data_IF_033745395669
#
_entry.id   IF_033745395669
#
_cell.length_a   1.000
_cell.length_b   1.000
_cell.length_c   1.000
_cell.angle_alpha   90.00
_cell.angle_beta   90.00
_cell.angle_gamma   90.00
#
_symmetry.space_group_name_H-M   'P 1'
#
loop_
_entity.id
_entity.type
_entity.pdbx_description
1 polymer ?
#
# COMPACT_ATOMS: atom_id res chain seq x y z
N UNK A 1 -39.97 -4.97 -18.37
CA UNK A 1 -38.95 -4.72 -16.94
C UNK A 1 -37.71 -5.29 -17.43
N UNK A 2 -36.94 -4.17 -18.18
CA UNK A 2 -35.43 -5.06 -18.75
C UNK A 2 -34.73 -5.07 -17.46
N UNK A 3 -33.79 -6.32 -17.76
CA UNK A 3 -32.18 -6.35 -16.72
C UNK A 3 -31.34 -5.17 -16.76
N UNK A 4 -31.19 -5.00 -15.71
CA UNK A 4 -29.92 -3.90 -15.73
C UNK A 4 -28.59 -4.17 -16.33
N UNK A 5 -28.33 -3.16 -17.37
CA UNK A 5 -27.22 -3.63 -17.92
C UNK A 5 -25.66 -4.07 -17.08
N UNK A 6 -24.63 -4.96 -17.95
CA UNK A 6 -23.60 -5.38 -16.62
C UNK A 6 -22.63 -3.64 -16.52
N UNK A 7 -23.07 -2.68 -17.17
CA UNK A 7 -22.17 -1.45 -17.05
C UNK A 7 -22.64 -0.34 -15.85
N UNK A 8 -23.71 -0.54 -15.50
CA UNK A 8 -24.92 -0.12 -14.73
C UNK A 8 -24.50 -0.46 -12.67
N UNK A 9 -23.73 -1.52 -12.92
CA UNK A 9 -23.45 -2.29 -11.59
C UNK A 9 -21.93 -2.06 -11.46
N UNK A 10 -21.11 -1.21 -12.44
CA UNK A 10 -19.81 -1.14 -11.77
C UNK A 10 -19.80 0.20 -11.20
N UNK A 11 -21.00 0.30 -9.68
CA UNK A 11 -20.74 0.96 -8.63
C UNK A 11 -19.36 0.38 -7.85
N UNK A 12 -18.00 1.32 -8.99
CA UNK A 12 -16.54 1.04 -7.40
C UNK A 12 -17.08 1.34 -6.03
N UNK A 13 -16.93 -0.31 -5.33
CA UNK A 13 -18.02 0.16 -4.12
C UNK A 13 -17.17 1.19 -3.26
N UNK A 14 -17.66 1.58 -2.27
CA UNK A 14 -17.54 2.98 -1.48
C UNK A 14 -17.71 2.16 -0.24
N UNK A 15 -16.34 2.97 0.92
CA UNK A 15 -16.78 1.94 2.22
C UNK A 15 -17.46 3.38 2.89
N UNK A 16 -18.42 3.11 3.63
CA UNK A 16 -19.05 4.03 4.78
C UNK A 16 -18.19 4.24 5.66
N UNK A 17 -18.87 5.42 7.06
CA UNK A 17 -18.13 5.22 7.83
C UNK A 17 -18.21 4.29 8.63
N UNK A 18 -17.63 4.06 9.50
CA UNK A 18 -17.65 2.47 10.38
C UNK A 18 -17.30 1.42 9.78
N UNK A 19 -17.33 1.52 8.71
CA UNK A 19 -17.65 0.04 7.76
C UNK A 19 -16.36 -0.67 7.43
N UNK A 20 -16.51 -2.16 7.98
CA UNK A 20 -15.31 -3.07 7.47
C UNK A 20 -15.16 -3.69 6.16
N UNK A 21 -14.46 -3.63 5.28
CA UNK A 21 -14.54 -4.08 4.04
C UNK A 21 -12.79 -5.11 3.75
N UNK A 22 -13.16 -6.22 4.00
CA UNK A 22 -12.26 -7.60 3.18
C UNK A 22 -12.18 -7.25 1.91
N UNK A 23 -11.00 -6.53 1.07
CA UNK A 23 -10.72 -7.24 -0.13
C UNK A 23 -9.62 -8.23 -0.10
N UNK A 24 -10.35 -8.65 -1.69
CA UNK A 24 -10.12 -9.84 -2.05
C UNK A 24 -9.78 -10.37 -3.13
N UNK A 25 -8.79 -11.04 -4.18
CA UNK A 25 -8.52 -11.68 -5.23
C UNK A 25 -10.03 -11.07 -6.44
N UNK A 26 -10.92 -11.64 -5.99
CA UNK A 26 -12.03 -11.71 -6.74
C UNK A 26 -13.13 -10.12 -6.59
N UNK A 27 -12.35 -9.41 -5.59
CA UNK A 27 -13.53 -8.30 -4.89
C UNK A 27 -11.97 -7.20 -4.56
N UNK A 28 -11.03 -7.20 -5.67
CA UNK A 28 -10.20 -6.11 -4.97
C UNK A 28 -10.52 -4.69 -4.39
N UNK A 29 -10.67 -4.04 -5.25
CA UNK A 29 -11.17 -2.32 -5.60
C UNK A 29 -11.96 -2.18 -4.93
N UNK A 30 -11.45 -0.93 -4.20
CA UNK A 30 -12.80 0.04 -3.53
C UNK A 30 -11.97 1.19 -3.67
N UNK A 31 -13.31 2.29 -4.24
CA UNK A 31 -13.28 4.30 -4.31
C UNK A 31 -13.06 4.42 -2.85
N UNK A 32 -12.16 5.07 -2.09
CA UNK A 32 -12.34 5.92 -0.97
C UNK A 32 -13.45 7.31 -1.41
N UNK A 33 -14.19 7.68 -0.41
CA UNK A 33 -14.90 8.81 -0.71
C UNK A 33 -13.93 9.87 -0.52
N UNK A 34 -14.72 11.40 -0.82
CA UNK A 34 -13.74 12.40 -0.84
C UNK A 34 -13.07 13.02 0.51
N UNK A 35 -13.99 12.56 1.34
CA UNK A 35 -13.33 12.55 2.72
C UNK A 35 -12.37 11.72 3.20
N UNK A 36 -12.63 10.52 3.09
CA UNK A 36 -11.59 9.40 3.42
C UNK A 36 -10.53 9.82 2.56
N UNK A 37 -10.39 10.44 1.97
CA UNK A 37 -9.13 10.53 0.77
C UNK A 37 -8.58 12.04 0.63
N UNK A 38 -9.11 12.88 1.73
CA UNK A 38 -8.80 14.45 2.05
C UNK A 38 -8.44 15.04 3.50
N UNK A 39 -8.78 13.67 4.63
CA UNK A 39 -8.79 14.41 5.88
C UNK A 39 -8.10 13.10 6.96
N UNK A 40 -7.21 13.65 7.26
CA UNK A 40 -6.51 13.44 8.16
C UNK A 40 -5.89 12.66 7.97
N UNK A 41 -4.97 10.96 8.14
CA UNK A 41 -3.73 10.23 7.48
C UNK A 41 -4.85 9.30 7.20
N UNK A 42 -4.24 8.29 6.45
CA UNK A 42 -4.55 6.56 6.17
C UNK A 42 -3.25 6.26 6.95
N UNK A 43 -3.77 5.57 7.79
CA UNK A 43 -2.63 4.52 8.49
C UNK A 43 -2.79 2.81 7.96
N UNK A 44 -1.53 2.07 7.65
CA UNK A 44 -1.54 0.70 7.20
C UNK A 44 -0.69 0.23 7.98
N UNK A 45 -1.40 -0.96 8.56
CA UNK A 45 -0.43 -1.54 9.37
C UNK A 45 -0.64 -3.10 8.74
N UNK A 46 0.57 -3.73 9.13
CA UNK A 46 1.01 -5.34 9.17
C UNK A 46 0.96 -6.07 10.04
N UNK A 47 -0.95 -6.62 10.32
CA UNK A 47 -0.82 -7.42 11.34
C UNK A 47 -0.74 -8.87 11.37
N UNK A 48 0.70 -9.10 11.66
CA UNK A 48 0.94 -10.58 11.52
C UNK A 48 1.33 -11.31 12.59
N UNK A 49 1.48 -12.09 13.14
CA UNK A 49 2.42 -13.26 14.01
C UNK A 49 3.47 -13.14 13.85
N UNK A 50 4.51 -13.51 15.02
CA UNK A 50 5.90 -13.44 15.34
C UNK A 50 6.33 -14.49 14.20
N UNK A 51 5.14 -15.84 13.67
CA UNK A 51 5.60 -17.08 13.18
C UNK A 51 5.65 -16.66 11.55
N UNK A 52 5.62 -15.62 11.00
CA UNK A 52 5.70 -15.07 9.70
C UNK A 52 7.17 -14.90 9.52
N UNK A 53 8.07 -14.74 10.77
CA UNK A 53 9.36 -14.27 10.43
C UNK A 53 9.48 -12.52 10.60
N UNK A 54 10.82 -12.22 9.82
CA UNK A 54 11.05 -10.86 9.74
C UNK A 54 10.78 -10.18 8.84
N UNK A 55 9.15 -10.00 8.68
CA UNK A 55 8.42 -9.04 7.74
C UNK A 55 8.82 -7.67 7.94
N UNK A 56 8.80 -7.00 7.02
CA UNK A 56 8.69 -5.85 6.99
C UNK A 56 7.76 -5.04 6.10
N UNK A 57 7.53 -3.91 6.33
CA UNK A 57 6.25 -3.14 5.28
C UNK A 57 7.40 -2.37 4.30
N UNK A 58 7.21 -1.59 3.12
CA UNK A 58 7.42 -0.35 2.85
C UNK A 58 6.65 0.04 1.56
N UNK A 59 6.53 1.32 0.77
CA UNK A 59 6.01 1.75 -0.38
C UNK A 59 6.88 2.40 -1.24
N UNK A 60 6.61 2.12 -2.42
CA UNK A 60 6.63 2.88 -3.89
C UNK A 60 5.83 4.08 -3.96
N UNK A 61 6.58 5.05 -4.18
CA UNK A 61 5.65 6.22 -4.52
C UNK A 61 6.37 7.15 -5.84
N UNK A 62 5.19 7.41 -6.26
CA UNK A 62 5.23 8.63 -7.64
C UNK A 62 4.48 9.90 -6.85
N UNK A 63 4.97 11.28 -7.00
CA UNK A 63 4.61 12.51 -7.15
C UNK A 63 3.87 12.79 -8.28
N UNK A 64 2.67 13.61 -8.51
CA UNK A 64 2.42 14.55 -9.68
C UNK A 64 3.46 15.34 -9.95
N UNK A 65 4.35 15.53 -9.85
CA UNK A 65 5.67 16.73 -9.76
C UNK A 65 6.61 15.74 -10.52
N UNK A 66 6.31 14.33 -10.51
CA UNK A 66 7.47 13.34 -11.16
C UNK A 66 8.22 12.70 -10.29
N UNK A 67 8.53 13.39 -9.14
CA UNK A 67 9.38 12.83 -8.20
C UNK A 67 8.94 11.23 -7.95
N UNK A 68 10.00 10.48 -7.63
CA UNK A 68 9.50 9.06 -7.06
C UNK A 68 10.28 8.80 -6.02
N UNK A 69 10.25 7.61 -5.10
CA UNK A 69 10.98 7.21 -4.03
C UNK A 69 10.48 5.68 -3.63
N UNK A 70 11.03 5.32 -2.49
CA UNK A 70 10.49 4.11 -1.57
C UNK A 70 10.84 5.00 0.08
N UNK A 71 9.76 4.38 1.06
CA UNK A 71 9.38 5.03 2.23
C UNK A 71 9.30 2.99 2.66
N UNK A 72 10.20 2.78 3.83
CA UNK A 72 10.73 1.66 4.59
C UNK A 72 11.71 2.14 5.76
N UNK A 73 11.02 2.05 6.44
CA UNK A 73 11.46 1.76 8.30
C UNK A 73 13.09 1.24 8.51
N UNK A 74 13.11 -0.39 8.11
CA UNK A 74 14.07 -1.55 8.94
C UNK A 74 15.13 -0.70 7.76
N UNK A 75 15.00 -0.37 6.88
CA UNK A 75 16.28 0.24 5.66
C UNK A 75 16.92 1.63 5.32
N UNK A 76 16.21 2.30 6.80
CA UNK A 76 16.39 3.79 6.85
C UNK A 76 15.56 4.77 6.23
N UNK A 77 15.30 4.80 5.20
CA UNK A 77 14.43 5.54 4.52
C UNK A 77 13.02 5.78 4.78
N UNK A 78 12.96 6.50 5.90
CA UNK A 78 11.79 6.77 6.78
C UNK A 78 10.52 7.78 5.91
N UNK A 79 11.50 8.59 5.25
CA UNK A 79 10.12 9.46 4.90
C UNK A 79 9.99 9.68 3.41
N UNK A 80 8.98 10.37 2.90
CA UNK A 80 8.90 10.53 1.66
C UNK A 80 7.87 11.50 1.39
N UNK A 81 7.95 12.67 0.27
CA UNK A 81 9.21 12.72 -0.18
C UNK A 81 10.72 13.43 0.24
N UNK A 82 9.77 13.98 1.36
CA UNK A 82 11.04 14.91 2.34
C UNK A 82 10.53 14.51 3.93
N UNK A 83 11.82 14.61 4.36
CA UNK A 83 11.49 14.31 5.64
C UNK A 83 11.35 15.60 6.56
N UNK A 84 11.52 16.75 6.28
CA UNK A 84 10.44 18.47 6.76
C UNK A 84 8.94 18.30 6.71
N UNK A 85 8.90 17.64 5.49
CA UNK A 85 7.13 17.70 4.92
C UNK A 85 7.21 16.20 4.63
N UNK A 86 6.66 15.14 5.69
CA UNK A 86 6.78 14.16 4.75
C UNK A 86 5.52 13.77 4.18
N UNK A 87 4.85 13.19 3.30
CA UNK A 87 3.78 12.34 2.45
C UNK A 87 3.78 11.12 3.21
N UNK A 88 4.50 10.55 2.89
CA UNK A 88 4.44 9.04 3.95
C UNK A 88 5.54 9.24 4.91
N UNK A 89 5.42 8.23 5.81
CA UNK A 89 6.16 8.45 7.05
C UNK A 89 6.22 6.42 7.18
N UNK A 90 7.24 5.89 7.34
CA UNK A 90 7.03 4.66 7.24
C UNK A 90 7.90 4.30 9.36
N UNK A 91 7.16 3.34 10.00
CA UNK A 91 7.46 3.44 11.55
C UNK A 91 7.17 1.72 11.69
N UNK A 92 7.85 1.75 13.13
CA UNK A 92 7.32 0.48 13.56
C UNK A 92 6.75 0.32 15.09
N UNK A 93 5.57 0.08 15.71
CA UNK A 93 5.17 -0.23 17.01
C UNK A 93 5.42 -1.73 17.54
N UNK A 94 4.34 -2.07 17.86
CA UNK A 94 3.87 -3.95 17.81
C UNK A 94 4.35 -4.10 16.20
N UNK A 95 3.49 -3.43 15.43
CA UNK A 95 3.78 -3.56 13.75
C UNK A 95 4.00 -3.01 12.86
N UNK A 96 4.52 -3.75 12.03
CA UNK A 96 4.77 -2.68 11.28
C UNK A 96 4.06 -1.91 10.03
N UNK A 97 4.32 -0.55 10.47
CA UNK A 97 3.20 0.66 9.71
C UNK A 97 3.87 1.84 8.53
N UNK A 98 3.12 2.19 7.90
CA UNK A 98 2.96 3.00 7.12
C UNK A 98 2.14 4.52 7.42
N UNK A 99 2.49 5.83 7.38
CA UNK A 99 1.29 6.96 7.22
C UNK A 99 1.31 7.56 6.43
N UNK A 100 0.17 7.83 5.78
CA UNK A 100 0.00 9.17 4.78
C UNK A 100 -0.80 10.32 4.96
N UNK A 101 -0.28 11.40 5.01
CA UNK A 101 -0.53 12.68 5.41
C UNK A 101 -1.92 12.95 4.18
N UNK A 102 -2.95 12.80 4.67
CA UNK A 102 -4.16 13.04 3.57
C UNK A 102 -4.53 13.95 3.03
N UNK A 103 -4.11 15.32 3.57
CA UNK A 103 -3.75 17.02 3.29
C UNK A 103 -3.08 17.20 1.87
N UNK A 104 -1.85 16.35 2.28
CA UNK A 104 -0.97 16.29 1.34
C UNK A 104 -1.23 15.38 -0.21
N UNK A 105 -2.06 14.44 -0.18
CA UNK A 105 -2.21 13.35 -1.44
C UNK A 105 -2.49 14.10 -2.36
N UNK A 106 -2.80 15.40 -2.63
CA UNK A 106 -2.97 15.43 -3.78
C UNK A 106 -1.93 15.66 -4.78
N UNK A 107 -0.65 15.84 -3.79
CA UNK A 107 0.86 16.17 -4.78
C UNK A 107 0.86 14.42 -5.06
N UNK A 108 0.28 13.28 -4.09
CA UNK A 108 0.86 11.93 -4.33
C UNK A 108 -0.22 11.73 -6.00
N UNK A 109 0.81 11.04 -6.68
CA UNK A 109 0.18 10.45 -8.24
C UNK A 109 -0.34 8.90 -7.89
N UNK A 110 0.71 8.00 -7.16
CA UNK A 110 0.37 6.78 -6.90
C UNK A 110 1.28 6.35 -6.01
N UNK A 111 0.71 4.88 -4.95
CA UNK A 111 1.87 4.52 -4.40
C UNK A 111 1.05 2.81 -4.61
N UNK A 112 2.66 2.28 -3.94
CA UNK A 112 2.25 0.73 -4.08
C UNK A 112 2.82 -0.04 -2.68
N UNK A 113 2.39 -0.31 -1.63
CA UNK A 113 2.84 -1.04 -0.66
C UNK A 113 3.44 -2.28 -0.50
N UNK A 114 4.62 -2.95 -0.18
CA UNK A 114 4.48 -4.34 -0.43
C UNK A 114 5.14 -4.65 0.89
N UNK A 115 5.49 -5.96 1.32
CA UNK A 115 5.96 -6.35 2.78
C UNK A 115 7.12 -7.46 1.91
N UNK A 116 8.23 -7.37 2.90
CA UNK A 116 9.63 -7.95 2.59
C UNK A 116 10.09 -8.82 3.19
N UNK A 117 10.99 -9.88 3.51
CA UNK A 117 11.52 -10.07 4.52
C UNK A 117 12.93 -9.69 4.55
N UNK A 118 13.47 -8.94 5.93
CA UNK A 118 14.72 -8.30 6.06
C UNK A 118 15.77 -8.96 5.76
N UNK A 119 15.78 -10.41 6.10
CA UNK A 119 17.17 -11.20 5.96
C UNK A 119 17.24 -12.17 4.42
N UNK A 120 16.16 -11.50 3.66
CA UNK A 120 15.90 -12.42 2.45
C UNK A 120 15.57 -13.51 2.41
N UNK A 121 15.20 -14.31 3.47
CA UNK A 121 14.73 -15.74 3.37
C UNK A 121 13.35 -15.42 2.91
N UNK A 122 12.84 -16.45 2.67
CA UNK A 122 11.76 -16.79 2.36
C UNK A 122 10.88 -16.69 3.28
N UNK A 123 9.54 -16.28 3.07
CA UNK A 123 8.94 -15.81 3.99
C UNK A 123 7.30 -16.91 3.72
N UNK A 124 6.23 -17.67 4.80
CA UNK A 124 5.35 -18.09 4.55
C UNK A 124 4.27 -17.15 5.44
N UNK A 125 3.65 -15.87 4.41
CA UNK A 125 2.56 -14.96 4.25
C UNK A 125 1.58 -15.26 5.42
N UNK A 126 1.07 -14.68 6.12
CA UNK A 126 0.25 -15.16 6.88
C UNK A 126 -0.47 -13.25 8.16
N UNK A 127 -1.59 -13.30 8.11
CA UNK A 127 -2.53 -12.44 8.68
C UNK A 127 -2.70 -11.24 7.93
N UNK A 128 -2.80 -9.78 8.31
CA UNK A 128 -3.83 -8.38 7.55
C UNK A 128 -2.74 -7.63 7.54
N UNK A 129 -3.26 -7.19 5.87
CA UNK A 129 -2.70 -5.39 5.81
C UNK A 129 -3.89 -5.28 6.04
N UNK A 130 -3.90 -3.59 7.47
CA UNK A 130 -5.56 -3.60 7.39
C UNK A 130 -5.28 -1.39 7.27
N UNK A 131 -5.89 -1.56 6.61
CA UNK A 131 -5.44 0.20 6.12
C UNK A 131 -6.83 0.95 6.85
N UNK A 132 -6.27 1.52 7.88
CA UNK A 132 -7.41 2.67 9.03
C UNK A 132 -7.65 3.86 8.40
N UNK A 133 -9.07 4.21 7.88
CA UNK A 133 -9.52 5.62 7.27
C UNK A 133 -10.25 6.39 7.61
N UNK A 134 -10.01 7.55 7.68
CA UNK A 134 -10.93 8.57 8.79
C UNK A 134 -12.12 8.23 8.64
N UNK A 135 -12.68 8.42 10.15
CA UNK A 135 -13.81 8.04 10.41
C UNK A 135 -13.92 6.82 11.11
N UNK A 136 -12.87 5.67 11.14
CA UNK A 136 -12.64 4.90 11.86
C UNK A 136 -13.00 3.27 10.90
N UNK A 137 -13.12 3.83 9.65
CA UNK A 137 -13.40 2.29 8.56
C UNK A 137 -12.13 1.80 8.40
N UNK A 138 -12.97 0.72 7.88
CA UNK A 138 -11.37 -0.33 7.86
C UNK A 138 -11.45 -1.14 6.20
N UNK A 139 -10.15 -0.85 5.61
CA UNK A 139 -10.19 -2.28 4.52
C UNK A 139 -9.20 -3.06 4.91
N UNK A 140 -9.19 -4.72 4.98
CA UNK A 140 -8.37 -5.42 5.26
C UNK A 140 -7.96 -6.07 4.40
N UNK A 141 -6.90 -6.58 3.81
CA UNK A 141 -6.18 -7.62 2.96
C UNK A 141 -5.55 -8.28 3.75
N UNK A 142 -6.23 -9.89 3.56
CA UNK A 142 -5.86 -11.06 3.87
C UNK A 142 -4.55 -11.70 3.21
N UNK A 143 -3.48 -11.86 4.15
CA UNK A 143 -2.14 -12.24 3.44
C UNK A 143 -1.87 -13.56 2.85
N UNK A 144 -2.68 -14.84 3.41
CA UNK A 144 -2.58 -16.05 3.44
C UNK A 144 -2.87 -16.84 1.90
N UNK A 145 -3.22 -16.07 1.14
CA UNK A 145 -3.34 -16.36 -0.49
C UNK A 145 -2.16 -15.90 -1.19
N UNK A 146 -1.09 -15.27 -0.17
CA UNK A 146 0.34 -15.56 -1.09
C UNK A 146 1.05 -16.57 -1.15
N UNK A 147 1.32 -16.82 -2.28
CA UNK A 147 2.57 -17.50 -2.15
C UNK A 147 3.91 -17.50 -1.55
N UNK A 148 4.11 -18.43 -1.11
CA UNK A 148 6.03 -18.30 -0.33
C UNK A 148 6.90 -17.54 -0.95
N UNK A 149 7.55 -16.41 -0.61
CA UNK A 149 8.51 -15.65 -0.94
C UNK A 149 8.94 -14.73 -0.49
N UNK A 150 10.14 -14.33 -0.74
CA UNK A 150 11.01 -12.82 -0.24
C UNK A 150 10.46 -11.55 -0.50
N UNK A 151 9.60 -11.32 -0.80
CA UNK A 151 8.62 -10.22 -1.09
C UNK A 151 7.13 -10.16 -1.75
N UNK A 152 6.24 -9.03 -1.72
CA UNK A 152 4.98 -9.70 -1.75
C UNK A 152 4.68 -8.31 -2.27
N UNK A 153 3.83 -8.02 -3.50
CA UNK A 153 2.99 -6.81 -3.51
C UNK A 153 1.90 -6.96 -2.66
N UNK A 154 1.21 -6.17 -1.96
CA UNK A 154 -0.15 -6.07 -1.06
C UNK A 154 -1.22 -5.21 -1.72
N UNK A 155 -0.79 -4.30 -2.04
CA UNK A 155 -2.03 -3.10 -2.48
C UNK A 155 -1.26 -2.20 -3.34
N UNK A 156 -1.88 -1.48 -4.31
CA UNK A 156 -1.77 -0.41 -4.95
C UNK A 156 -2.48 0.77 -4.00
N UNK A 157 -2.44 2.17 -4.57
CA UNK A 157 -3.32 3.28 -4.36
C UNK A 157 -2.76 4.45 -5.53
N UNK A 158 -4.02 4.78 -6.17
CA UNK A 158 -4.10 5.40 -7.27
C UNK A 158 -4.76 6.68 -6.68
N UNK A 159 -4.33 7.99 -7.10
CA UNK A 159 -5.07 8.82 -6.89
C UNK A 159 -5.77 9.52 -8.19
N UNK A 160 -7.21 9.10 -7.88
CA UNK A 160 -7.79 9.89 -8.69
C UNK A 160 -9.09 11.50 -8.59
N UNK A 161 -8.17 12.34 -9.31
CA UNK A 161 -8.85 13.43 -9.34
C UNK A 161 -9.01 14.00 -7.39
N UNK A 162 -8.66 13.58 -6.48
CA UNK A 162 -8.18 13.86 -5.10
C UNK A 162 -9.12 12.65 -4.38
N UNK A 163 -9.87 11.38 -5.23
CA UNK A 163 -10.18 9.86 -4.20
C UNK A 163 -9.06 9.11 -4.62
N UNK A 164 -8.61 8.53 -3.80
CA UNK A 164 -8.06 7.58 -3.39
C UNK A 164 -8.59 6.13 -3.42
N UNK A 165 -8.44 5.66 -4.96
CA UNK A 165 -8.51 4.28 -5.92
C UNK A 165 -7.81 3.37 -4.79
N UNK A 166 -7.63 2.13 -3.98
CA UNK A 166 -7.30 1.34 -3.84
C UNK A 166 -7.60 -0.24 -4.01
N UNK A 167 -6.76 -0.68 -4.62
CA UNK A 167 -6.62 -2.23 -5.27
C UNK A 167 -5.61 -3.22 -4.47
N UNK A 168 -6.33 -4.10 -4.13
CA UNK A 168 -6.12 -5.56 -3.35
C UNK A 168 -5.10 -6.43 -4.61
N UNK A 169 -3.19 -6.76 -4.62
CA UNK A 169 -2.29 -6.86 -5.62
C UNK A 169 -2.53 -8.35 -5.68
N UNK A 170 -2.32 -8.54 -3.45
CA UNK A 170 -1.65 -10.29 -3.83
C UNK A 170 -0.74 -11.09 -4.18
N UNK A 171 0.53 -10.33 -4.58
CA UNK A 171 1.28 -10.85 -5.66
C UNK A 171 2.62 -11.02 -5.24
N UNK A 172 3.01 -12.49 -5.03
CA UNK A 172 4.90 -12.80 -4.66
C UNK A 172 5.49 -12.57 -5.81
N UNK A 173 6.28 -11.34 -5.53
CA UNK A 173 7.35 -11.41 -6.54
C UNK A 173 8.85 -11.94 -6.40
N UNK A 174 9.09 -12.44 -7.70
CA UNK A 174 10.69 -12.79 -7.51
C UNK A 174 11.81 -11.44 -7.50
N UNK A 175 12.61 -11.91 -7.05
CA UNK A 175 13.92 -10.92 -6.58
C UNK A 175 13.47 -9.53 -5.51
N UNK A 176 13.90 -8.31 -4.99
CA UNK A 176 13.92 -7.80 -3.93
C UNK A 176 13.11 -6.55 -4.04
N UNK A 177 12.78 -5.54 -3.45
CA UNK A 177 12.17 -4.19 -3.62
C UNK A 177 12.10 -3.65 -5.05
N UNK A 178 13.44 -3.58 -5.33
CA UNK A 178 13.71 -2.82 -6.90
C UNK A 178 12.96 -3.63 -8.21
N UNK A 179 13.01 -5.19 -7.70
CA UNK A 179 11.90 -5.89 -8.57
C UNK A 179 10.04 -6.04 -8.53
N UNK A 180 10.11 -5.60 -7.47
CA UNK A 180 8.92 -5.66 -6.96
C UNK A 180 8.17 -4.15 -7.76
N UNK A 181 9.39 -3.04 -7.44
CA UNK A 181 9.11 -1.48 -8.15
C UNK A 181 8.78 -1.75 -9.30
N UNK A 182 9.65 -2.18 -9.82
CA UNK A 182 9.16 -2.17 -11.75
C UNK A 182 8.30 -2.82 -11.95
N UNK A 183 7.82 -4.20 -11.47
CA UNK A 183 7.31 -4.89 -12.16
C UNK A 183 6.00 -3.83 -11.86
N UNK A 184 5.38 -3.32 -11.15
CA UNK A 184 4.36 -2.16 -10.94
C UNK A 184 4.73 -0.86 -11.53
N UNK A 185 5.43 -0.69 -12.20
CA UNK A 185 5.75 0.37 -12.93
C UNK A 185 6.83 1.71 -12.22
N UNK A 186 7.13 1.61 -11.32
CA UNK A 186 7.96 2.38 -10.59
C UNK A 186 9.26 2.18 -11.01
N UNK A 187 9.42 2.42 -12.06
CA UNK A 187 10.96 2.01 -12.87
C UNK A 187 11.67 3.61 -13.01
N UNK A 188 11.43 4.49 -12.48
CA UNK A 188 11.86 5.77 -12.27
C UNK A 188 12.60 6.06 -11.21
N UNK A 189 12.79 5.02 -10.13
CA UNK A 189 13.33 4.97 -8.73
C UNK A 189 14.71 4.68 -9.20
N UNK A 190 16.14 5.55 -8.80
CA UNK A 190 17.33 4.75 -8.84
C UNK A 190 17.66 4.11 -7.88
N UNK A 191 18.74 3.07 -8.08
CA UNK A 191 18.81 1.70 -6.74
C UNK A 191 20.33 1.72 -7.19
N UNK A 192 21.14 1.84 -6.06
CA UNK A 192 22.48 1.33 -5.26
C UNK A 192 22.07 -0.13 -5.58
N UNK A 193 21.43 -1.13 -4.89
CA UNK A 193 21.24 -2.36 -5.23
C UNK A 193 19.71 -2.67 -5.21
N UNK A 194 19.67 -4.21 -4.70
CA UNK A 194 17.83 -4.60 -4.75
C UNK A 194 16.82 -3.75 -3.60
N UNK A 195 17.22 -2.90 -2.23
CA UNK A 195 16.71 -2.73 -2.06
C UNK A 195 16.89 -0.94 -1.14
N UNK A 196 18.47 -0.54 -1.79
CA UNK A 196 18.59 1.16 -1.74
C UNK A 196 18.38 1.98 -2.42
N UNK A 197 16.66 2.36 -2.50
CA UNK A 197 17.34 3.71 -3.83
C UNK A 197 18.23 4.75 -3.36
N UNK A 198 18.61 5.04 -4.41
CA UNK A 198 19.47 6.66 -4.93
C UNK A 198 18.97 7.76 -4.95
N UNK A 199 18.67 8.70 -3.66
CA UNK A 199 18.38 10.30 -4.20
C UNK A 199 18.75 10.79 -4.93
#
# INVERSE_FOLDING_TARGET
MSPPSAWERSHVARVGAGEQRILTVADPTVTLTRVQSGVGSLDIEAVCSAEVGDLRLGAAYQLRSGGSGVVQHADGSRFGPSSRRPVLVGSREEYERLGIDLRQTRDLERLAVYAYSQSRAELRWGGTLVLTLFGGSRLEVPLERLYAGRIAMLTTIYNMDGELVVRAELETIDGDVREAARAYGFGRITWRDGRTPVD
#
